data_IF_287229883187
#
_entry.id   IF_287229883187
#
_cell.length_a   1.000
_cell.length_b   1.000
_cell.length_c   1.000
_cell.angle_alpha   90.00
_cell.angle_beta   90.00
_cell.angle_gamma   90.00
#
_symmetry.space_group_name_H-M   'P 1'
#
loop_
_entity.id
_entity.type
_entity.pdbx_description
1 polymer ?
#
# COMPACT_ATOMS: atom_id res chain seq x y z
N UNK A 1 10.05 21.26 -14.04
CA UNK A 1 9.87 21.18 -12.96
C UNK A 1 9.98 19.19 -12.15
N UNK A 2 10.65 19.14 -11.29
CA UNK A 2 9.89 17.52 -10.55
C UNK A 2 9.15 18.44 -9.31
N UNK A 3 8.02 17.63 -9.46
CA UNK A 3 6.93 17.50 -8.40
C UNK A 3 6.80 16.44 -7.53
N UNK A 4 6.61 16.43 -6.06
CA UNK A 4 6.30 15.19 -4.90
C UNK A 4 5.15 15.03 -5.00
N UNK A 5 4.84 13.66 -5.16
CA UNK A 5 2.96 13.80 -5.08
C UNK A 5 3.10 11.86 -4.37
N UNK A 6 2.35 11.78 -3.80
CA UNK A 6 1.98 10.49 -3.11
C UNK A 6 0.59 10.03 -2.71
N UNK A 7 0.07 8.99 -2.87
CA UNK A 7 -0.77 8.56 -2.34
C UNK A 7 -0.57 7.65 -1.00
N UNK A 8 -1.58 7.57 0.37
CA UNK A 8 -1.77 7.15 1.20
C UNK A 8 -2.83 6.59 1.74
N UNK A 9 -2.98 5.32 1.65
CA UNK A 9 -3.43 4.31 1.86
C UNK A 9 -3.93 3.69 3.92
N UNK A 10 -4.96 3.92 4.53
CA UNK A 10 -4.64 3.68 5.63
C UNK A 10 -5.84 2.93 6.39
N UNK A 11 -6.47 1.69 6.47
CA UNK A 11 -7.41 0.93 7.21
C UNK A 11 -7.27 0.38 8.38
N UNK A 12 -8.06 0.64 9.16
CA UNK A 12 -8.01 0.21 10.72
C UNK A 12 -9.58 -0.57 10.68
N UNK A 13 -10.42 -0.08 10.45
CA UNK A 13 -11.65 -0.47 10.39
C UNK A 13 -12.60 -1.70 9.07
N UNK A 14 -12.75 -2.59 8.74
CA UNK A 14 -13.28 -2.91 7.43
C UNK A 14 -14.95 -3.22 7.50
N UNK A 15 -15.54 -2.93 6.29
CA UNK A 15 -16.84 -3.61 5.67
C UNK A 15 -17.68 -4.94 6.91
N UNK A 16 -16.89 -5.77 6.66
CA UNK A 16 -16.38 -7.58 7.10
C UNK A 16 -16.27 -7.13 8.63
N UNK A 17 -17.20 -7.42 9.82
CA UNK A 17 -16.74 -7.79 11.14
C UNK A 17 -15.84 -8.75 11.83
N UNK A 18 -15.65 -9.78 10.41
CA UNK A 18 -15.10 -10.76 11.02
C UNK A 18 -13.17 -10.30 10.40
N UNK A 19 -12.96 -9.20 10.02
CA UNK A 19 -12.04 -8.71 10.37
C UNK A 19 -11.35 -8.00 11.58
N UNK A 20 -10.39 -7.73 11.99
CA UNK A 20 -9.76 -7.25 13.66
C UNK A 20 -9.93 -5.80 12.71
N UNK A 21 -9.96 -5.27 14.52
CA UNK A 21 -9.52 -3.71 13.83
C UNK A 21 -7.73 -3.84 14.18
N UNK A 22 -7.22 -3.04 13.32
CA UNK A 22 -6.05 -2.77 13.03
C UNK A 22 -5.82 -1.13 13.39
N UNK A 23 -4.53 -1.01 12.98
CA UNK A 23 -4.01 0.73 13.01
C UNK A 23 -4.13 1.81 12.48
N UNK A 24 -4.24 0.71 11.16
CA UNK A 24 -3.67 1.08 9.73
C UNK A 24 -4.13 2.79 9.13
N UNK A 25 -5.09 3.08 9.72
CA UNK A 25 -5.70 4.56 9.88
C UNK A 25 -5.14 5.66 10.24
N UNK A 26 -4.62 4.83 11.89
CA UNK A 26 -3.86 5.65 12.86
C UNK A 26 -2.46 6.35 12.50
N UNK A 27 -1.87 5.45 11.17
CA UNK A 27 -0.55 5.64 11.11
C UNK A 27 -0.63 7.22 9.68
N UNK A 28 -1.68 7.50 9.25
CA UNK A 28 -1.47 8.52 8.07
C UNK A 28 -1.74 9.45 8.51
N UNK A 29 -2.25 9.64 10.28
CA UNK A 29 -1.62 11.32 10.35
C UNK A 29 -0.09 11.98 10.41
N UNK A 30 0.48 10.44 10.86
CA UNK A 30 2.12 10.62 10.66
C UNK A 30 2.51 10.81 9.60
N UNK A 31 2.34 9.84 8.71
CA UNK A 31 3.32 9.90 7.25
C UNK A 31 2.27 11.21 6.62
N UNK A 32 1.17 11.90 6.78
CA UNK A 32 0.65 13.14 6.37
C UNK A 32 2.01 14.48 7.02
N UNK A 33 2.00 14.53 8.38
CA UNK A 33 2.76 15.16 8.60
C UNK A 33 4.27 15.35 8.06
N UNK A 34 5.13 14.16 7.33
CA UNK A 34 6.29 13.91 6.89
C UNK A 34 6.09 14.34 5.72
N UNK A 35 4.97 14.00 4.74
CA UNK A 35 4.88 14.33 3.45
C UNK A 35 4.64 16.16 3.24
N UNK A 36 3.99 16.61 4.16
CA UNK A 36 4.01 18.18 4.28
C UNK A 36 5.08 19.09 4.87
N UNK A 37 5.54 18.43 5.73
CA UNK A 37 7.45 18.84 5.86
C UNK A 37 8.25 18.79 4.93
N UNK A 38 8.62 17.28 4.14
CA UNK A 38 8.83 17.34 2.82
C UNK A 38 8.03 18.19 1.50
N UNK A 39 6.96 18.63 1.56
CA UNK A 39 6.93 19.91 0.35
C UNK A 39 6.23 19.24 -0.53
N UNK A 40 5.62 18.01 -0.66
CA UNK A 40 5.06 17.52 -1.38
C UNK A 40 3.33 18.40 -2.10
N UNK A 41 3.31 18.30 -2.83
CA UNK A 41 2.50 19.07 -3.74
C UNK A 41 1.24 18.41 -4.27
N UNK A 42 0.74 17.24 -3.99
CA UNK A 42 -0.07 16.54 -4.54
C UNK A 42 -0.02 15.49 -3.34
N UNK A 43 -1.12 15.00 -2.78
CA UNK A 43 -1.10 14.23 -1.51
C UNK A 43 -2.83 13.54 -1.27
N UNK A 44 -3.03 12.40 -2.18
CA UNK A 44 -4.17 12.07 -2.01
C UNK A 44 -4.46 10.81 -0.77
N UNK A 45 -5.70 10.89 -0.21
CA UNK A 45 -5.76 10.14 0.77
C UNK A 45 -7.12 9.00 0.94
N UNK A 46 -6.84 7.75 1.32
CA UNK A 46 -7.53 6.82 1.45
C UNK A 46 -8.01 6.45 2.70
N UNK A 47 -8.92 6.53 3.44
CA UNK A 47 -8.73 6.20 4.57
C UNK A 47 -10.54 5.15 5.33
N UNK A 48 -10.32 4.00 5.81
CA UNK A 48 -11.03 3.47 5.94
C UNK A 48 -12.58 3.26 4.95
N UNK A 49 -13.87 3.55 5.18
CA UNK A 49 -14.50 3.92 4.34
C UNK A 49 -14.29 4.17 2.86
N UNK A 50 -13.48 5.59 2.56
CA UNK A 50 -12.75 5.38 1.16
C UNK A 50 -12.10 4.24 0.52
N UNK A 51 -11.10 3.70 1.42
CA UNK A 51 -10.38 2.72 0.94
C UNK A 51 -10.91 1.61 0.59
N UNK A 52 -12.28 1.32 -0.18
CA UNK A 52 -13.06 0.21 -1.25
C UNK A 52 -12.24 0.30 -2.13
N UNK A 53 -12.45 -1.27 -2.86
CA UNK A 53 -11.28 -1.26 -3.91
C UNK A 53 -11.32 -0.56 -4.84
N UNK A 54 -12.57 0.01 -5.29
CA UNK A 54 -12.73 0.69 -6.56
C UNK A 54 -12.28 1.89 -5.80
N UNK A 55 -12.08 2.77 -4.79
CA UNK A 55 -11.59 3.91 -3.96
C UNK A 55 -10.32 3.84 -4.09
N UNK A 56 -9.61 2.86 -4.05
CA UNK A 56 -7.80 2.54 -4.03
C UNK A 56 -7.67 2.49 -5.72
N UNK A 57 -8.20 2.08 -6.53
CA UNK A 57 -7.97 2.02 -7.78
C UNK A 57 -8.32 3.64 -8.52
N UNK A 58 -9.66 4.02 -7.91
CA UNK A 58 -9.32 5.70 -8.75
C UNK A 58 -8.17 6.42 -7.96
N UNK A 59 -8.25 6.38 -6.67
CA UNK A 59 -6.81 7.34 -6.44
C UNK A 59 -5.48 7.20 -6.82
N UNK A 60 -5.44 5.53 -7.26
CA UNK A 60 -3.87 5.33 -8.00
C UNK A 60 -4.21 5.77 -9.33
N UNK A 61 -5.48 5.74 -10.11
CA UNK A 61 -5.89 6.04 -11.37
C UNK A 61 -5.12 7.61 -11.78
N UNK A 62 -5.93 8.70 -10.65
CA UNK A 62 -6.18 10.02 -10.29
C UNK A 62 -4.81 10.70 -9.73
N UNK A 63 -3.80 9.80 -9.19
CA UNK A 63 -2.23 10.27 -8.94
C UNK A 63 -1.44 10.09 -10.14
N UNK A 64 -1.97 8.79 -11.02
CA UNK A 64 -1.47 8.34 -12.63
C UNK A 64 -1.44 9.55 -13.41
N UNK A 65 -2.69 10.26 -13.80
CA UNK A 65 -2.91 11.11 -14.45
C UNK A 65 -2.27 12.41 -14.11
N UNK A 66 -2.06 12.43 -12.56
CA UNK A 66 -1.33 13.77 -12.30
C UNK A 66 0.29 13.89 -12.74
N UNK A 67 0.63 13.05 -12.64
CA UNK A 67 2.28 12.63 -12.79
C UNK A 67 2.97 12.72 -14.35
N UNK A 68 4.07 13.51 -13.91
CA UNK A 68 4.63 13.74 -15.24
C UNK A 68 6.08 13.75 -15.49
N UNK A 69 6.94 13.53 -16.20
CA UNK A 69 8.16 12.79 -16.05
C UNK A 69 9.28 13.76 -15.26
N UNK A 70 10.18 12.64 -14.59
CA UNK A 70 10.90 13.22 -13.24
C UNK A 70 10.54 13.49 -11.99
N UNK A 71 8.85 13.62 -11.93
CA UNK A 71 7.99 13.34 -10.67
C UNK A 71 8.89 12.17 -9.31
N UNK A 72 8.71 12.57 -8.24
CA UNK A 72 8.93 12.13 -7.07
C UNK A 72 7.76 11.48 -6.37
N UNK A 73 7.31 9.90 -6.18
CA UNK A 73 5.96 9.60 -6.16
C UNK A 73 6.18 8.59 -4.56
N UNK A 74 5.25 9.15 -3.97
CA UNK A 74 5.78 8.20 -2.62
C UNK A 74 4.06 7.61 -2.40
N UNK A 75 4.23 6.21 -2.04
CA UNK A 75 3.07 5.33 -1.76
C UNK A 75 3.07 4.46 -0.48
N UNK A 76 2.22 4.60 0.01
CA UNK A 76 1.95 3.67 1.25
C UNK A 76 0.35 3.51 1.53
N UNK A 77 0.50 2.11 2.10
CA UNK A 77 -0.19 1.24 2.43
C UNK A 77 -0.21 0.16 3.66
N UNK A 78 -1.23 0.91 4.39
CA UNK A 78 -1.39 0.49 6.37
C UNK A 78 -2.96 -0.19 6.52
N UNK A 79 -2.64 -1.12 6.50
CA UNK A 79 -3.73 -2.87 6.29
C UNK A 79 -3.86 -3.88 6.91
N UNK A 80 -4.33 -4.38 6.21
CA UNK A 80 -5.06 -6.11 6.23
C UNK A 80 -3.50 -6.86 5.06
N UNK A 81 -3.13 -7.69 5.12
CA UNK A 81 -2.60 -8.39 4.32
C UNK A 81 -3.43 -9.84 4.44
N UNK A 82 -3.49 -10.77 2.91
CA UNK A 82 -3.72 -12.00 2.90
C UNK A 82 -2.83 -12.59 1.81
N UNK A 83 -2.99 -13.44 2.26
CA UNK A 83 -2.49 -14.76 0.89
C UNK A 83 -3.87 -15.37 0.22
N UNK A 84 -3.92 -14.79 -1.30
CA UNK A 84 -5.14 -16.17 -1.35
C UNK A 84 -4.25 -17.41 -2.76
N UNK A 85 -4.83 -18.21 -3.46
CA UNK A 85 -4.29 -18.95 -4.02
C UNK A 85 -4.21 -18.15 -5.45
N UNK A 86 -3.21 -18.62 -6.03
CA UNK A 86 -2.53 -17.51 -7.15
C UNK A 86 -3.75 -18.49 -8.33
N UNK A 87 -4.46 -17.33 -9.05
CA UNK A 87 -5.47 -17.83 -10.51
C UNK A 87 -4.16 -17.69 -11.83
N UNK A 88 -3.40 -17.46 -11.94
CA UNK A 88 -2.50 -16.75 -12.73
C UNK A 88 -1.37 -18.11 -13.15
N UNK A 89 -1.02 -18.83 -12.14
CA UNK A 89 -0.14 -19.66 -12.12
C UNK A 89 1.58 -19.25 -12.60
N UNK A 90 1.75 -17.74 -12.32
CA UNK A 90 2.92 -16.98 -12.65
C UNK A 90 3.99 -17.41 -11.13
N UNK A 91 3.59 -17.30 -10.04
CA UNK A 91 3.92 -17.70 -9.07
C UNK A 91 4.78 -19.22 -8.48
N UNK A 92 5.97 -19.43 -8.05
CA UNK A 92 6.42 -20.41 -7.66
C UNK A 92 5.72 -20.89 -6.50
N UNK A 93 5.36 -20.46 -5.38
CA UNK A 93 4.47 -20.90 -4.24
C UNK A 93 2.81 -20.99 -4.61
N UNK A 94 2.10 -20.85 -6.12
CA UNK A 94 1.11 -20.66 -6.12
C UNK A 94 0.15 -19.96 -5.27
N UNK A 95 0.90 -18.88 -4.56
CA UNK A 95 0.03 -17.53 -3.25
C UNK A 95 0.16 -17.08 -4.09
N UNK A 96 -0.78 -16.17 -4.12
CA UNK A 96 -0.94 -14.20 -4.37
C UNK A 96 -1.06 -13.37 -3.02
N UNK A 97 -0.53 -12.66 -3.19
CA UNK A 97 -0.34 -11.49 -1.96
C UNK A 97 -1.68 -10.26 -1.90
N UNK A 98 -1.91 -10.47 -1.12
CA UNK A 98 -3.47 -9.55 -1.19
C UNK A 98 -3.65 -7.65 -0.35
N UNK A 99 -3.73 -6.89 -0.72
CA UNK A 99 -4.39 -5.67 0.32
C UNK A 99 -5.69 -6.11 0.16
N UNK A 100 -6.23 -5.49 1.63
CA UNK A 100 -7.53 -6.07 2.04
C UNK A 100 -8.40 -4.91 1.82
N UNK A 101 -8.71 -3.71 1.04
CA UNK A 101 -9.52 -3.09 0.86
C UNK A 101 -10.97 -2.86 2.13
N UNK A 102 -11.54 -2.13 2.28
CA UNK A 102 -12.00 -1.77 3.50
C UNK A 102 -13.64 -2.75 3.22
N UNK A 103 -13.77 -3.29 1.27
CA UNK A 103 -15.03 -3.50 1.10
C UNK A 103 -14.79 -5.62 0.77
N UNK A 104 -13.45 -5.66 1.28
CA UNK A 104 -13.60 -6.79 1.56
C UNK A 104 -13.56 -7.99 1.86
N UNK A 105 -14.44 -9.22 2.00
CA UNK A 105 -14.60 -10.05 2.55
C UNK A 105 -13.60 -10.93 3.15
N UNK A 106 -13.25 -11.81 4.52
CA UNK A 106 -12.66 -12.26 4.81
C UNK A 106 -12.82 -13.54 4.45
N UNK A 107 -13.58 -14.22 4.36
CA UNK A 107 -14.16 -15.55 3.94
C UNK A 107 -15.12 -15.64 2.78
N UNK A 108 -14.55 -16.43 2.08
CA UNK A 108 -15.69 -16.94 0.54
C UNK A 108 -17.00 -17.34 1.02
N UNK A 109 -17.72 -16.66 0.36
CA UNK A 109 -19.30 -17.02 0.34
C UNK A 109 -20.12 -17.75 -1.20
N UNK A 110 -20.87 -17.67 -1.20
CA UNK A 110 -21.92 -17.75 -2.41
C UNK A 110 -21.68 -16.30 -3.50
N UNK A 111 -21.62 -15.73 -2.86
CA UNK A 111 -21.89 -14.16 -3.45
C UNK A 111 -20.52 -13.31 -3.18
N UNK A 112 -19.67 -14.37 -2.59
CA UNK A 112 -18.12 -13.47 -3.04
C UNK A 112 -17.26 -14.18 -2.60
N UNK A 113 -16.21 -14.34 -4.31
CA UNK A 113 -15.07 -15.26 -4.05
C UNK A 113 -13.55 -14.41 -4.40
N UNK A 114 -13.79 -12.93 -3.48
CA UNK A 114 -12.49 -12.39 -3.66
C UNK A 114 -12.26 -10.70 -4.43
N UNK A 115 -13.56 -11.09 -5.49
CA UNK A 115 -13.56 -9.92 -6.07
C UNK A 115 -13.08 -8.15 -5.44
N UNK A 116 -13.02 -8.34 -4.56
CA UNK A 116 -12.43 -7.50 -3.74
C UNK A 116 -11.75 -7.15 -3.55
N UNK A 117 -10.66 -8.22 -3.22
CA UNK A 117 -9.19 -8.36 -2.74
C UNK A 117 -9.00 -7.30 -4.19
N UNK A 118 -7.38 -7.05 -3.37
CA UNK A 118 -6.74 -6.12 -4.51
C UNK A 118 -5.06 -6.93 -4.39
N UNK A 119 -5.12 -7.98 -5.35
CA UNK A 119 -4.06 -9.37 -5.89
C UNK A 119 -2.88 -7.77 -5.92
N UNK A 120 -1.52 -8.42 -5.48
CA UNK A 120 -0.44 -7.76 -6.05
C UNK A 120 -0.22 -7.65 -7.91
N UNK A 121 -0.49 -8.65 -8.64
CA UNK A 121 -0.31 -8.32 -9.67
C UNK A 121 -1.19 -7.14 -10.18
N UNK A 122 -2.70 -6.69 -9.48
CA UNK A 122 -3.05 -5.55 -9.75
C UNK A 122 -2.63 -4.38 -9.47
N UNK A 123 -1.95 -4.60 -8.29
CA UNK A 123 -0.97 -3.68 -7.56
C UNK A 123 -0.29 -3.32 -8.85
N UNK A 124 0.81 -4.08 -8.78
CA UNK A 124 1.47 -4.04 -9.93
C UNK A 124 1.35 -3.64 -11.30
N UNK A 125 0.34 -3.10 -11.49
CA UNK A 125 0.02 -2.86 -12.99
C UNK A 125 0.14 -0.96 -12.10
N UNK A 126 -0.95 -1.27 -11.25
CA UNK A 126 -1.30 0.20 -11.07
C UNK A 126 0.09 1.23 -11.06
N UNK A 127 1.10 0.34 -10.23
CA UNK A 127 3.05 1.02 -10.19
C UNK A 127 3.50 1.10 -11.35
N UNK A 128 3.01 -0.08 -11.78
CA UNK A 128 3.77 0.03 -13.44
C UNK A 128 3.24 1.40 -14.25
N UNK A 129 1.68 1.92 -14.45
CA UNK A 129 1.51 3.02 -15.03
C UNK A 129 1.76 3.64 -14.50
N UNK A 130 2.06 3.95 -13.08
CA UNK A 130 2.82 5.70 -12.44
C UNK A 130 4.81 5.35 -13.52
N UNK A 131 5.32 4.55 -12.31
CA UNK A 131 6.51 4.29 -13.35
C UNK A 131 6.99 4.69 -14.78
N UNK A 132 5.55 4.25 -15.47
CA UNK A 132 5.57 4.82 -17.28
C UNK A 132 5.36 6.25 -17.53
N UNK A 133 4.39 6.79 -16.42
CA UNK A 133 4.38 8.08 -16.06
C UNK A 133 6.00 9.47 -16.22
N UNK A 134 6.32 8.80 -14.95
CA UNK A 134 7.56 9.74 -14.43
C UNK A 134 8.49 9.34 -14.99
N UNK A 135 8.83 8.15 -15.76
CA UNK A 135 10.22 7.62 -16.30
C UNK A 135 11.20 7.55 -15.46
N UNK A 136 12.24 7.59 -16.42
CA UNK A 136 13.81 6.62 -15.67
C UNK A 136 14.37 7.95 -14.72
N UNK A 137 13.83 8.80 -15.31
CA UNK A 137 14.37 10.25 -13.96
C UNK A 137 13.26 10.40 -12.95
N UNK A 138 12.55 10.10 -13.14
CA UNK A 138 11.27 10.02 -11.63
C UNK A 138 11.38 9.15 -10.56
N UNK A 139 11.51 9.03 -9.33
CA UNK A 139 11.88 7.91 -8.05
C UNK A 139 9.94 7.63 -7.75
N UNK A 140 9.96 6.92 -7.05
CA UNK A 140 9.26 5.90 -6.62
C UNK A 140 9.40 5.22 -4.95
N UNK A 141 8.82 5.52 -4.06
CA UNK A 141 8.83 4.35 -2.89
C UNK A 141 7.74 3.77 -2.50
N UNK A 142 7.56 2.61 -2.23
CA UNK A 142 6.31 2.19 -1.93
C UNK A 142 6.72 1.18 -0.43
N UNK A 143 5.58 1.84 0.42
CA UNK A 143 5.80 1.13 1.50
C UNK A 143 4.65 0.30 1.78
N UNK A 144 4.81 -0.25 2.14
CA UNK A 144 3.20 -1.77 2.98
C UNK A 144 3.76 -1.65 4.14
N UNK A 145 3.03 -1.45 5.00
CA UNK A 145 2.97 -1.87 6.31
C UNK A 145 1.10 -2.58 6.58
N UNK A 146 1.77 -4.46 6.06
CA UNK A 146 0.34 -5.49 5.99
C UNK A 146 0.37 -6.31 7.54
N UNK A 147 -0.41 -6.04 8.13
CA UNK A 147 -0.83 -7.21 9.07
C UNK A 147 -1.60 -7.82 8.76
N UNK A 148 -1.10 -9.05 8.90
CA UNK A 148 -1.16 -10.56 8.93
C UNK A 148 -2.23 -11.30 9.47
N UNK A 149 -3.99 -11.14 8.73
CA UNK A 149 -4.58 -11.76 9.58
C UNK A 149 -5.16 -13.48 9.90
N UNK A 150 -4.18 -14.03 9.17
CA UNK A 150 -4.10 -15.79 9.61
C UNK A 150 -3.74 -16.79 10.27
N UNK A 151 -2.83 -15.89 11.29
CA UNK A 151 -2.17 -17.06 12.12
C UNK A 151 -2.02 -16.60 13.94
N UNK A 152 -3.63 -16.96 14.43
CA UNK A 152 -3.33 -16.75 15.95
C UNK A 152 -2.47 -17.67 16.90
N UNK A 153 -1.23 -18.48 15.73
CA UNK A 153 -0.46 -19.53 16.08
C UNK A 153 1.01 -18.72 16.44
N UNK A 154 1.34 -17.55 15.22
CA UNK A 154 2.22 -17.08 15.72
C UNK A 154 2.59 -16.41 16.90
N UNK A 155 3.78 -16.83 17.64
CA UNK A 155 3.96 -16.96 19.18
C UNK A 155 4.77 -15.47 19.47
N UNK A 156 4.63 -15.06 20.79
CA UNK A 156 4.80 -13.63 21.31
C UNK A 156 6.39 -13.49 20.69
N UNK A 157 6.48 -12.70 19.78
CA UNK A 157 7.57 -12.34 19.36
C UNK A 157 7.62 -11.42 17.62
N UNK A 158 6.80 -11.48 17.47
CA UNK A 158 6.19 -10.40 16.18
C UNK A 158 6.69 -8.98 16.71
N UNK A 159 7.43 -8.05 16.44
CA UNK A 159 7.61 -7.12 16.50
C UNK A 159 6.85 -6.43 15.20
N UNK A 160 5.88 -5.85 15.53
CA UNK A 160 5.07 -4.94 14.88
C UNK A 160 5.80 -3.75 14.54
N UNK A 161 6.15 -3.81 13.60
CA UNK A 161 7.32 -2.23 13.38
C UNK A 161 6.18 -1.01 13.27
N UNK A 162 6.82 -0.20 14.77
CA UNK A 162 5.90 0.43 15.22
C UNK A 162 5.97 1.50 14.44
N UNK A 163 5.19 2.31 14.18
CA UNK A 163 4.98 3.71 13.15
C UNK A 163 5.97 4.30 13.35
N UNK A 164 6.76 4.29 14.48
CA UNK A 164 8.26 4.90 14.14
C UNK A 164 9.45 4.39 13.19
N UNK A 165 9.19 3.50 13.12
CA UNK A 165 10.23 2.52 12.00
C UNK A 165 9.73 3.10 10.93
N UNK A 166 8.65 2.92 10.43
CA UNK A 166 8.09 3.23 8.69
C UNK A 166 7.99 4.96 9.06
N UNK A 167 8.06 5.60 9.87
CA UNK A 167 8.42 7.24 10.40
C UNK A 167 10.23 7.38 9.87
N UNK A 168 10.90 6.36 10.09
CA UNK A 168 12.47 7.02 10.18
C UNK A 168 12.88 6.38 9.32
N UNK A 169 11.99 5.09 8.68
CA UNK A 169 12.19 5.19 7.35
C UNK A 169 12.16 5.72 6.03
N UNK A 170 10.77 6.35 6.21
CA UNK A 170 10.50 7.18 5.52
C UNK A 170 11.00 9.04 5.60
N UNK A 171 11.35 9.47 6.52
CA UNK A 171 12.44 10.57 6.78
C UNK A 171 13.66 10.39 6.33
N UNK A 172 14.09 9.23 6.38
CA UNK A 172 15.52 8.78 5.65
C UNK A 172 15.40 8.76 4.12
N UNK A 173 14.48 8.21 3.34
CA UNK A 173 14.13 8.10 2.00
C UNK A 173 13.55 9.80 1.63
N UNK A 174 13.13 10.60 2.42
CA UNK A 174 12.89 11.82 2.12
C UNK A 174 14.03 13.14 2.53
N UNK A 175 15.25 12.66 2.87
CA UNK A 175 16.35 13.53 3.29
C UNK A 175 17.02 13.35 2.13
N UNK A 176 17.04 12.19 1.67
CA UNK A 176 18.20 11.63 0.49
C UNK A 176 17.64 11.91 -0.74
N UNK A 177 18.67 12.61 -1.70
CA UNK A 177 18.29 12.92 -2.83
C UNK A 177 19.10 12.35 -4.08
N UNK A 178 19.40 10.89 -3.50
CA UNK A 178 20.49 9.98 -4.11
C UNK A 178 19.91 8.37 -4.86
N UNK A 179 18.23 8.23 -4.13
CA UNK A 179 18.36 6.82 -4.13
C UNK A 179 18.09 6.65 -5.47
N UNK A 180 18.91 5.96 -6.36
CA UNK A 180 18.52 4.89 -7.68
C UNK A 180 17.14 5.13 -8.05
N UNK A 181 16.76 5.46 -9.07
CA UNK A 181 15.07 5.38 -9.82
C UNK A 181 14.58 3.66 -9.60
N UNK A 182 14.83 3.29 -8.64
CA UNK A 182 14.10 1.78 -8.43
C UNK A 182 12.97 1.83 -7.21
N UNK A 183 11.48 0.76 -8.20
CA UNK A 183 10.58 0.73 -7.73
C UNK A 183 10.92 -0.29 -6.64
N UNK A 184 10.97 0.65 -4.97
CA UNK A 184 11.46 -0.67 -3.79
C UNK A 184 9.87 -0.78 -3.46
N UNK A 185 9.89 -2.27 -3.33
CA UNK A 185 8.54 -2.35 -2.40
C UNK A 185 9.06 -3.10 -1.41
N UNK A 186 8.93 -2.49 -0.03
CA UNK A 186 9.22 -2.97 0.89
C UNK A 186 7.31 -3.60 1.50
N UNK A 187 7.43 -4.78 1.47
CA UNK A 187 6.18 -5.52 1.88
C UNK A 187 7.02 -6.49 3.30
N UNK A 188 5.98 -6.40 3.83
CA UNK A 188 6.24 -6.86 5.43
C UNK A 188 5.73 -8.64 4.93
N UNK A 189 5.31 -8.78 3.63
CA UNK A 189 4.14 -9.85 3.29
C UNK A 189 5.35 -11.28 3.14
N UNK A 190 6.88 -11.00 2.41
CA UNK A 190 7.64 -12.27 3.28
C UNK A 190 7.59 -12.85 4.10
N UNK A 191 6.21 -12.66 5.05
CA UNK A 191 6.45 -13.12 5.99
C UNK A 191 5.42 -14.36 6.46
N UNK A 192 4.89 -14.64 5.33
CA UNK A 192 3.20 -15.02 5.01
C UNK A 192 3.60 -16.47 5.55
#
# INVERSE_FOLDING_TARGET
>A
AQTKRALVIGIGKQEDSAWNKINGDKDVPYVLEILNAAKYGQIITCINEEATKAGIVSAFQTLTQSCQPNDIVYIHYSGHGQQMRDIGNDEADTLDECWIPYDAYRKPSDTYRGEKHLVDDEVNMLLTDIRNKIGSGGKMLVVVDACHSGDATRGQGETVRGVEDIFETVKSWLGFSSIEPNTNIHSNAERW
#
